data_IF_671797048549
#
_entry.id   IF_671797048549
#
_cell.length_a   1.000
_cell.length_b   1.000
_cell.length_c   1.000
_cell.angle_alpha   90.00
_cell.angle_beta   90.00
_cell.angle_gamma   90.00
#
_symmetry.space_group_name_H-M   'P 1'
#
loop_
_entity.id
_entity.type
_entity.pdbx_description
1 polymer ?
#
# COMPACT_ATOMS: atom_id res chain seq x y z
N UNK A 1 17.54 -36.10 12.33
CA UNK A 1 18.37 -36.00 12.88
C UNK A 1 19.67 -34.80 13.04
N UNK A 2 19.52 -34.00 12.82
CA UNK A 2 20.41 -32.67 13.18
C UNK A 2 19.57 -32.03 14.10
N UNK A 3 18.37 -31.66 13.85
CA UNK A 3 17.81 -31.17 14.81
C UNK A 3 17.74 -31.87 16.29
N UNK A 4 17.95 -33.19 16.07
CA UNK A 4 17.92 -34.00 17.45
C UNK A 4 19.18 -34.05 18.67
N UNK A 5 20.44 -33.46 17.27
CA UNK A 5 21.59 -33.79 18.18
C UNK A 5 22.10 -32.08 18.85
N UNK A 6 21.23 -31.00 18.40
CA UNK A 6 22.22 -29.76 18.19
C UNK A 6 20.93 -28.61 19.28
N UNK A 7 19.73 -29.67 19.51
CA UNK A 7 19.17 -28.25 20.31
C UNK A 7 19.01 -28.93 21.79
N UNK A 8 20.12 -28.74 23.08
CA UNK A 8 20.24 -29.20 24.09
C UNK A 8 19.34 -29.05 25.18
N UNK A 9 18.20 -27.75 24.83
CA UNK A 9 16.88 -27.76 25.60
C UNK A 9 16.25 -27.37 24.28
N UNK A 10 14.90 -27.99 24.46
CA UNK A 10 13.90 -28.21 23.56
C UNK A 10 13.25 -26.74 23.19
N UNK A 11 13.54 -25.83 23.84
CA UNK A 11 13.18 -24.65 24.04
C UNK A 11 13.63 -23.98 22.03
N UNK A 12 12.38 -24.16 21.18
CA UNK A 12 13.08 -24.11 19.50
C UNK A 12 13.40 -21.90 19.90
N UNK A 13 15.04 -22.14 20.25
CA UNK A 13 15.15 -20.66 20.04
C UNK A 13 14.60 -19.89 19.36
N UNK A 14 14.28 -18.91 19.50
CA UNK A 14 13.69 -17.91 18.38
C UNK A 14 15.07 -17.26 17.75
N UNK A 15 16.04 -17.33 19.08
CA UNK A 15 17.23 -16.80 18.70
C UNK A 15 18.02 -17.91 17.88
N UNK A 16 17.69 -19.40 17.57
CA UNK A 16 18.67 -20.06 16.59
C UNK A 16 17.79 -19.68 15.21
N UNK A 17 16.59 -19.43 15.18
CA UNK A 17 15.91 -19.67 14.17
C UNK A 17 16.55 -17.88 13.33
N UNK A 18 16.54 -17.15 14.41
CA UNK A 18 17.28 -15.44 13.67
C UNK A 18 18.32 -15.68 13.60
N UNK A 19 19.22 -16.47 13.69
CA UNK A 19 20.58 -16.99 13.06
C UNK A 19 20.60 -16.98 11.83
N UNK A 20 19.72 -17.68 10.69
CA UNK A 20 19.20 -18.43 9.58
C UNK A 20 18.62 -16.88 8.65
N UNK A 21 18.22 -15.81 9.63
CA UNK A 21 18.14 -14.77 9.17
C UNK A 21 16.30 -14.96 8.82
N UNK A 22 15.78 -15.58 8.86
CA UNK A 22 14.01 -15.71 9.63
C UNK A 22 13.71 -15.73 10.42
N UNK A 23 12.57 -14.31 10.28
CA UNK A 23 11.54 -13.65 11.22
C UNK A 23 10.75 -14.66 11.77
N UNK A 24 9.91 -14.50 13.19
CA UNK A 24 9.04 -15.25 13.75
C UNK A 24 7.33 -14.76 12.68
N UNK A 25 7.46 -13.42 12.12
CA UNK A 25 6.18 -13.22 11.84
C UNK A 25 6.24 -13.65 10.28
N UNK A 26 7.78 -14.76 9.62
CA UNK A 26 7.50 -15.14 8.38
C UNK A 26 6.25 -15.94 8.02
N UNK A 27 5.42 -15.63 7.17
CA UNK A 27 3.85 -16.19 6.68
C UNK A 27 4.07 -17.64 6.63
N UNK A 28 5.13 -17.78 6.33
CA UNK A 28 5.16 -19.61 5.73
C UNK A 28 5.95 -20.19 7.07
N UNK A 29 5.78 -19.51 8.13
CA UNK A 29 5.83 -20.45 9.38
C UNK A 29 5.04 -19.93 10.36
N UNK A 30 3.76 -19.37 9.83
CA UNK A 30 2.68 -19.24 11.15
C UNK A 30 2.32 -20.80 11.45
N UNK A 31 1.94 -21.55 11.05
CA UNK A 31 1.85 -22.60 11.84
C UNK A 31 2.29 -23.32 12.41
N UNK A 32 3.40 -23.44 12.21
CA UNK A 32 4.79 -23.43 13.36
C UNK A 32 4.58 -22.86 14.72
N UNK A 33 4.58 -21.58 14.52
CA UNK A 33 4.69 -20.66 15.34
C UNK A 33 3.24 -20.67 16.49
N UNK A 34 2.56 -21.06 15.73
CA UNK A 34 0.38 -20.97 16.48
C UNK A 34 1.52 -22.22 17.52
N UNK A 35 1.05 -23.35 16.40
CA UNK A 35 1.38 -24.50 17.47
C UNK A 35 2.47 -24.31 18.57
N UNK A 36 3.19 -24.41 18.19
CA UNK A 36 4.28 -23.19 19.86
C UNK A 36 3.47 -22.80 20.54
N UNK A 37 3.15 -21.63 20.29
CA UNK A 37 2.58 -20.60 21.15
C UNK A 37 1.74 -21.05 21.83
N UNK A 38 0.79 -22.07 21.37
CA UNK A 38 -0.76 -22.94 21.94
C UNK A 38 0.06 -23.76 22.62
N UNK A 39 0.82 -24.71 22.76
CA UNK A 39 1.62 -25.38 23.73
C UNK A 39 2.59 -25.15 24.75
N UNK A 40 2.80 -23.50 24.41
CA UNK A 40 2.99 -23.07 25.60
C UNK A 40 2.44 -22.48 26.72
N UNK A 41 1.05 -22.14 26.09
CA UNK A 41 0.08 -21.65 26.91
C UNK A 41 -0.82 -22.82 27.45
N UNK A 42 -0.68 -23.88 27.28
CA UNK A 42 -1.53 -25.11 27.83
C UNK A 42 -0.67 -25.88 28.90
N UNK A 43 1.15 -25.09 29.05
CA UNK A 43 1.66 -25.67 30.22
C UNK A 43 2.20 -25.16 31.25
N UNK A 44 2.11 -25.53 32.32
CA UNK A 44 2.61 -25.60 33.21
C UNK A 44 3.20 -25.12 33.81
N UNK A 45 4.43 -23.98 33.62
CA UNK A 45 5.69 -24.64 33.98
C UNK A 45 7.00 -23.85 32.86
N UNK A 46 8.25 -23.94 32.92
CA UNK A 46 9.12 -23.98 31.87
C UNK A 46 8.80 -25.13 30.58
N UNK A 47 8.39 -24.42 29.46
CA UNK A 47 7.78 -25.49 28.26
C UNK A 47 8.82 -26.34 27.79
N UNK A 48 8.94 -27.74 28.39
CA UNK A 48 10.53 -28.40 27.68
C UNK A 48 9.22 -29.36 26.48
N UNK A 49 9.74 -28.85 24.99
CA UNK A 49 9.19 -29.49 24.55
C UNK A 49 9.76 -31.58 24.16
N UNK A 50 8.83 -31.94 24.07
CA UNK A 50 9.28 -33.34 23.43
C UNK A 50 9.63 -33.41 22.22
N UNK A 51 10.97 -34.66 21.96
CA UNK A 51 10.59 -34.78 20.31
C UNK A 51 9.64 -34.95 19.50
N UNK A 52 8.71 -35.33 20.22
CA UNK A 52 7.44 -36.05 19.46
C UNK A 52 6.53 -34.47 18.96
N UNK A 53 6.41 -33.87 19.99
CA UNK A 53 5.79 -32.50 19.80
C UNK A 53 6.61 -31.14 18.88
N UNK A 54 7.92 -31.25 19.16
CA UNK A 54 8.69 -30.76 18.24
C UNK A 54 8.32 -30.96 16.89
N UNK A 55 8.52 -32.24 16.52
CA UNK A 55 8.04 -33.03 15.31
C UNK A 55 6.67 -32.89 14.84
N UNK A 56 5.54 -32.35 15.69
CA UNK A 56 3.93 -31.85 15.22
C UNK A 56 4.34 -30.47 15.03
N UNK A 57 5.08 -29.77 15.74
CA UNK A 57 4.87 -28.32 15.81
C UNK A 57 5.87 -27.92 14.11
N UNK A 58 7.11 -28.52 13.82
CA UNK A 58 7.21 -28.33 12.40
C UNK A 58 6.89 -29.12 11.58
N UNK A 59 5.98 -29.59 11.31
CA UNK A 59 5.61 -30.69 10.14
C UNK A 59 5.22 -30.54 8.97
N UNK A 60 4.35 -28.96 9.21
CA UNK A 60 3.78 -28.38 8.12
C UNK A 60 4.95 -27.20 7.49
N UNK A 61 6.06 -27.06 8.62
CA UNK A 61 7.10 -25.88 7.76
C UNK A 61 8.32 -26.41 7.78
N UNK A 62 8.49 -28.07 7.65
CA UNK A 62 9.61 -28.82 8.11
C UNK A 62 10.46 -28.72 6.41
N UNK A 63 10.43 -28.37 5.68
CA UNK A 63 11.05 -28.51 4.42
C UNK A 63 11.79 -26.70 4.57
N UNK A 64 11.23 -25.52 4.71
CA UNK A 64 11.92 -24.54 4.70
C UNK A 64 12.77 -24.57 6.25
N UNK A 65 12.15 -24.94 7.23
CA UNK A 65 13.49 -24.98 8.36
C UNK A 65 14.70 -25.85 8.57
N UNK A 66 14.64 -26.95 7.38
CA UNK A 66 15.32 -28.23 7.02
C UNK A 66 16.59 -27.03 5.85
N UNK A 67 15.49 -26.47 4.88
CA UNK A 67 16.83 -25.20 4.07
C UNK A 67 17.47 -24.30 5.20
N UNK A 68 16.91 -23.65 5.91
CA UNK A 68 17.58 -22.62 7.11
C UNK A 68 18.43 -23.54 8.02
N UNK A 69 18.46 -24.02 8.41
CA UNK A 69 19.35 -24.70 9.92
C UNK A 69 20.14 -25.78 8.40
N UNK A 70 20.47 -26.46 7.93
CA UNK A 70 21.63 -26.73 6.77
C UNK A 70 22.47 -26.16 5.90
N UNK A 71 21.85 -24.67 6.29
CA UNK A 71 23.01 -23.57 5.66
C UNK A 71 22.43 -23.60 4.30
N UNK A 72 21.38 -24.06 3.90
CA UNK A 72 20.86 -24.07 2.28
C UNK A 72 20.45 -22.70 1.86
N UNK A 73 20.10 -21.49 2.95
CA UNK A 73 20.12 -20.16 2.06
C UNK A 73 20.94 -19.89 1.24
N UNK A 74 20.28 -18.99 0.67
CA UNK A 74 21.41 -18.41 -0.77
C UNK A 74 22.05 -17.46 0.05
N UNK A 75 22.12 -17.25 1.28
CA UNK A 75 23.20 -16.69 2.28
C UNK A 75 23.32 -17.39 3.52
N UNK A 76 24.35 -18.68 3.75
CA UNK A 76 24.33 -19.45 4.33
C UNK A 76 24.88 -18.80 5.96
N UNK A 77 26.12 -17.95 5.85
CA UNK A 77 25.95 -17.04 7.23
C UNK A 77 25.22 -15.87 7.47
N UNK A 78 24.37 -15.78 7.66
CA UNK A 78 23.67 -14.57 7.70
C UNK A 78 24.11 -13.58 8.51
N UNK A 79 24.47 -14.08 10.10
CA UNK A 79 24.66 -13.49 10.72
C UNK A 79 25.67 -12.91 10.78
N UNK A 80 27.09 -13.35 10.04
CA UNK A 80 28.41 -12.83 9.84
C UNK A 80 28.30 -11.53 8.79
N UNK A 81 27.33 -11.83 7.37
CA UNK A 81 26.97 -11.15 6.63
C UNK A 81 25.88 -10.15 7.06
N UNK A 82 25.07 -10.11 7.68
CA UNK A 82 24.59 -8.50 8.62
C UNK A 82 25.55 -7.77 9.32
N UNK A 83 26.46 -8.67 9.53
CA UNK A 83 27.64 -7.20 10.60
C UNK A 83 28.31 -6.92 9.50
N UNK A 84 28.51 -7.30 8.76
CA UNK A 84 29.03 -6.34 7.23
C UNK A 84 28.15 -5.37 6.81
N UNK A 85 26.89 -5.64 6.71
CA UNK A 85 26.27 -4.56 7.13
C UNK A 85 26.00 -3.59 7.60
N UNK A 86 26.29 -3.87 8.83
CA UNK A 86 26.39 -3.08 10.06
C UNK A 86 27.72 -2.09 9.41
N UNK A 87 28.35 -2.10 9.34
CA UNK A 87 30.05 -1.43 8.93
C UNK A 87 29.66 -0.64 8.26
N UNK A 88 28.98 -1.11 6.78
CA UNK A 88 28.61 -0.83 5.77
C UNK A 88 27.77 0.87 6.44
N UNK A 89 26.61 0.76 7.30
CA UNK A 89 25.46 1.30 7.52
C UNK A 89 26.39 2.38 8.62
N UNK A 90 27.11 2.27 9.62
CA UNK A 90 27.50 3.55 9.84
C UNK A 90 29.02 4.02 9.72
N UNK A 91 29.23 3.46 8.23
CA UNK A 91 30.09 4.33 7.35
C UNK A 91 29.43 5.28 6.65
N UNK A 92 28.15 4.58 5.79
CA UNK A 92 27.22 5.62 5.08
C UNK A 92 26.66 6.65 5.68
N UNK A 93 26.34 6.49 7.34
CA UNK A 93 25.64 7.10 8.08
C UNK A 93 26.36 9.10 8.53
N UNK A 94 27.96 8.55 8.39
CA UNK A 94 28.65 9.72 8.78
C UNK A 94 28.44 10.78 7.30
N UNK A 95 27.98 10.30 5.93
CA UNK A 95 28.18 11.64 4.98
C UNK A 95 26.81 12.60 5.47
N UNK A 96 27.30 13.81 6.04
CA UNK A 96 26.21 14.52 6.31
C UNK A 96 25.98 15.66 4.99
N UNK A 97 26.21 15.61 3.57
CA UNK A 97 26.02 16.16 2.25
C UNK A 97 24.79 15.88 1.85
N UNK A 98 24.26 16.73 1.20
CA UNK A 98 22.55 16.41 0.50
C UNK A 98 22.02 17.45 1.10
N UNK A 99 20.80 17.53 0.76
CA UNK A 99 19.33 18.83 0.35
C UNK A 99 18.68 17.79 1.44
N UNK A 100 17.54 18.20 1.49
CA UNK A 100 15.92 17.19 1.82
C UNK A 100 15.63 17.88 0.69
N UNK A 101 14.72 17.12 -0.23
CA UNK A 101 13.31 17.54 -0.48
C UNK A 101 12.98 19.02 -0.39
N UNK A 102 12.43 20.00 -0.72
CA UNK A 102 11.82 20.91 -0.18
C UNK A 102 11.07 21.82 -1.37
N UNK A 103 11.14 21.27 -2.46
CA UNK A 103 9.93 21.83 -3.50
C UNK A 103 8.33 21.18 -3.29
N UNK A 104 8.17 20.65 -2.16
CA UNK A 104 7.04 20.64 -1.76
C UNK A 104 6.93 20.29 0.26
N UNK A 105 6.42 21.32 0.86
CA UNK A 105 6.03 21.01 2.25
C UNK A 105 6.63 19.85 3.19
N UNK A 106 5.80 18.75 2.44
CA UNK A 106 5.28 17.51 2.87
C UNK A 106 6.74 16.39 2.79
N UNK A 107 7.91 16.82 2.01
CA UNK A 107 8.82 16.53 1.71
C UNK A 107 10.09 17.01 3.04
N UNK A 108 10.36 18.33 2.98
CA UNK A 108 10.70 19.33 4.07
C UNK A 108 10.67 18.91 5.64
N UNK A 109 9.68 18.46 5.50
CA UNK A 109 9.46 18.19 7.04
C UNK A 109 10.09 16.66 7.58
N UNK A 110 10.77 16.37 6.50
CA UNK A 110 11.78 14.86 7.02
C UNK A 110 12.79 15.16 7.51
N UNK A 111 13.40 14.91 8.23
CA UNK A 111 14.78 15.31 9.22
C UNK A 111 16.26 14.66 8.53
N UNK A 112 17.01 15.11 8.15
CA UNK A 112 17.87 15.06 7.19
C UNK A 112 18.56 14.02 8.14
N UNK A 113 18.34 14.00 9.28
CA UNK A 113 19.40 12.33 10.40
C UNK A 113 19.20 11.10 10.12
N UNK A 114 17.60 11.15 9.55
CA UNK A 114 16.69 9.75 9.37
C UNK A 114 17.38 9.14 8.18
N UNK A 115 17.78 7.81 8.27
CA UNK A 115 18.76 6.76 8.11
C UNK A 115 18.63 5.20 8.37
N UNK A 116 18.04 4.54 7.70
CA UNK A 116 17.44 3.37 7.48
C UNK A 116 18.17 2.51 6.33
N UNK A 117 18.40 1.41 6.56
CA UNK A 117 18.81 0.46 5.59
C UNK A 117 18.03 -0.94 5.73
N UNK A 118 16.97 -1.49 5.00
CA UNK A 118 16.77 -2.76 5.10
C UNK A 118 16.56 -3.53 3.80
N UNK A 119 16.79 -4.88 4.26
CA UNK A 119 17.12 -6.13 3.28
C UNK A 119 16.41 -7.55 3.43
N UNK A 120 15.65 -7.82 2.41
CA UNK A 120 15.22 -9.02 2.30
C UNK A 120 15.37 -10.05 0.87
N UNK A 121 15.90 -11.51 1.28
CA UNK A 121 16.82 -12.16 0.19
C UNK A 121 15.74 -13.09 0.08
N UNK A 122 15.91 -13.39 -1.57
CA UNK A 122 14.96 -14.40 -2.23
C UNK A 122 14.57 -15.65 -0.89
N UNK A 123 14.79 -16.06 -0.07
CA UNK A 123 14.78 -17.11 1.07
C UNK A 123 13.89 -16.49 1.64
N UNK A 124 13.70 -15.25 2.08
CA UNK A 124 12.88 -14.46 2.88
C UNK A 124 13.70 -14.22 4.52
N UNK A 125 15.30 -14.09 4.23
CA UNK A 125 16.11 -13.92 5.26
C UNK A 125 15.91 -12.07 5.26
N UNK A 126 15.81 -11.90 6.36
CA UNK A 126 14.93 -10.33 6.83
C UNK A 126 16.47 -9.56 7.76
N UNK A 127 17.12 -8.74 7.59
CA UNK A 127 17.67 -7.45 8.32
C UNK A 127 17.16 -6.08 7.99
N UNK A 128 17.57 -5.50 9.47
CA UNK A 128 17.17 -3.68 9.10
C UNK A 128 17.88 -3.19 10.21
N UNK A 129 18.30 -2.49 10.27
CA UNK A 129 19.16 -1.18 10.71
C UNK A 129 18.95 0.13 10.76
N UNK A 130 19.03 1.39 11.91
CA UNK A 130 18.35 2.27 11.91
C UNK A 130 17.05 2.26 11.52
N UNK A 131 16.39 3.35 10.89
CA UNK A 131 15.40 4.18 10.78
C UNK A 131 13.86 3.40 9.94
N UNK A 132 14.26 2.48 10.14
CA UNK A 132 13.84 1.53 9.02
C UNK A 132 12.25 1.31 8.98
N UNK A 133 11.58 1.69 10.20
CA UNK A 133 10.21 1.88 10.28
C UNK A 133 9.41 3.17 10.04
N UNK A 134 10.02 4.26 9.66
CA UNK A 134 9.33 5.52 9.62
C UNK A 134 8.92 5.54 7.81
N UNK A 135 7.86 5.81 8.24
CA UNK A 135 7.08 5.34 6.46
C UNK A 135 7.33 6.74 5.84
N UNK A 136 7.73 6.49 4.43
CA UNK A 136 8.50 7.60 3.64
C UNK A 136 7.60 7.68 1.93
N UNK A 137 7.59 8.41 1.50
CA UNK A 137 6.36 8.49 -0.12
C UNK A 137 7.55 7.61 -1.06
N UNK A 138 7.32 6.63 -1.72
CA UNK A 138 7.95 5.95 -2.99
C UNK A 138 8.89 6.57 -4.01
N UNK A 139 7.78 8.10 -4.37
CA UNK A 139 7.92 8.75 -4.96
C UNK A 139 8.58 7.91 -6.60
N UNK A 140 9.68 8.35 -7.42
CA UNK A 140 10.33 7.59 -8.66
C UNK A 140 10.18 6.41 -7.96
N UNK A 141 10.56 5.71 -6.93
CA UNK A 141 10.56 4.28 -7.04
C UNK A 141 9.24 3.26 -7.17
N UNK A 142 8.47 4.31 -7.59
CA UNK A 142 7.03 3.46 -7.87
C UNK A 142 7.52 3.12 -9.60
N UNK A 143 7.81 3.79 -10.21
CA UNK A 143 8.10 3.54 -11.60
C UNK A 143 8.61 2.23 -12.53
N UNK A 144 9.65 1.43 -11.97
CA UNK A 144 9.28 0.12 -12.20
C UNK A 144 8.27 -0.88 -11.51
N UNK A 145 7.38 -0.64 -10.48
CA UNK A 145 6.53 -1.53 -10.23
C UNK A 145 5.40 -1.18 -11.25
N UNK A 146 5.20 0.11 -11.40
CA UNK A 146 4.07 0.40 -12.73
C UNK A 146 4.00 -0.38 -14.03
N UNK A 147 5.81 -0.16 -14.50
CA UNK A 147 5.95 -0.97 -16.15
C UNK A 147 5.99 -2.44 -15.63
N UNK A 148 6.18 -2.77 -14.34
CA UNK A 148 6.10 -4.33 -14.13
C UNK A 148 4.90 -4.60 -14.11
N UNK A 149 3.97 -4.10 -13.66
CA UNK A 149 2.26 -4.34 -13.44
C UNK A 149 1.61 -4.10 -14.91
N UNK A 150 2.61 -3.37 -16.00
CA UNK A 150 1.50 -2.93 -17.27
C UNK A 150 1.77 -3.84 -18.26
N UNK A 151 3.37 -4.31 -18.15
CA UNK A 151 3.80 -5.45 -18.71
C UNK A 151 3.28 -7.10 -18.47
N UNK A 152 3.04 -7.46 -17.22
CA UNK A 152 2.20 -8.14 -16.68
C UNK A 152 0.36 -8.75 -17.36
N UNK A 153 0.09 -7.64 -17.41
CA UNK A 153 -1.01 -8.00 -17.87
C UNK A 153 -1.47 -7.50 -19.23
N UNK A 154 -0.21 -6.34 -19.69
CA UNK A 154 -0.63 -6.22 -21.39
C UNK A 154 0.39 -7.19 -22.11
N UNK A 155 1.41 -7.50 -21.73
CA UNK A 155 2.29 -7.83 -22.62
C UNK A 155 3.52 -7.25 -23.15
N UNK A 156 4.64 -7.02 -22.88
CA UNK A 156 5.96 -6.63 -23.07
C UNK A 156 5.61 -5.55 -24.68
N UNK A 157 5.17 -6.51 -25.71
CA UNK A 157 5.11 -5.85 -26.99
C UNK A 157 4.20 -5.24 -27.14
N UNK A 158 2.67 -4.78 -26.40
CA UNK A 158 1.67 -3.32 -26.57
C UNK A 158 2.11 -2.80 -25.43
N UNK A 159 3.10 -2.74 -24.47
CA UNK A 159 3.28 -1.19 -23.72
C UNK A 159 4.04 -0.34 -24.02
N UNK A 160 5.24 -1.72 -24.73
CA UNK A 160 6.33 -1.12 -25.28
C UNK A 160 5.79 -0.49 -27.27
N UNK A 161 4.60 -0.56 -27.55
CA UNK A 161 4.16 0.30 -28.52
C UNK A 161 4.20 1.56 -28.39
N UNK A 162 4.00 1.92 -27.02
CA UNK A 162 3.75 3.19 -26.58
C UNK A 162 4.82 3.87 -26.12
N UNK A 163 5.91 3.27 -25.60
CA UNK A 163 6.95 3.77 -24.67
C UNK A 163 8.28 2.80 -25.39
N UNK A 164 9.41 3.48 -25.63
CA UNK A 164 10.79 3.35 -25.89
C UNK A 164 11.50 2.34 -24.40
N UNK A 165 12.49 1.62 -25.14
CA UNK A 165 13.80 0.57 -24.28
C UNK A 165 14.72 1.41 -23.57
N UNK A 166 15.32 2.39 -24.12
CA UNK A 166 16.38 2.63 -24.24
C UNK A 166 16.40 4.11 -23.21
N UNK A 167 17.76 4.21 -22.84
CA UNK A 167 18.53 5.72 -22.01
C UNK A 167 18.09 6.43 -22.79
N UNK A 168 17.61 7.65 -22.75
CA UNK A 168 17.55 9.41 -23.29
C UNK A 168 18.88 9.90 -23.40
N UNK A 169 19.93 9.60 -22.89
CA UNK A 169 21.14 10.12 -23.28
C UNK A 169 20.67 11.68 -22.57
N UNK A 170 19.95 12.24 -22.44
CA UNK A 170 19.60 13.47 -21.72
C UNK A 170 19.33 13.32 -20.28
N UNK A 171 19.74 14.63 -19.67
CA UNK A 171 19.64 15.18 -18.07
C UNK A 171 17.88 14.91 -18.23
N UNK A 172 17.95 14.02 -16.79
CA UNK A 172 16.31 13.88 -16.40
C UNK A 172 15.05 14.53 -16.71
N UNK A 173 15.38 16.55 -16.77
CA UNK A 173 15.14 17.59 -17.14
C UNK A 173 14.29 17.89 -17.89
N UNK A 174 15.09 17.21 -19.02
CA UNK A 174 14.54 17.56 -20.36
C UNK A 174 13.12 16.98 -20.99
N UNK A 175 12.23 17.88 -21.79
CA UNK A 175 11.37 17.50 -22.72
C UNK A 175 11.41 17.00 -23.75
N UNK A 176 12.15 15.61 -23.79
CA UNK A 176 12.57 14.95 -24.94
C UNK A 176 11.20 13.62 -25.24
N UNK A 177 11.41 13.42 -26.58
CA UNK A 177 10.67 12.20 -27.28
C UNK A 177 12.27 11.43 -28.16
N UNK A 178 11.80 10.11 -28.27
CA UNK A 178 12.84 9.42 -28.99
C UNK A 178 12.13 9.85 -30.75
N UNK A 179 12.93 8.91 -31.75
CA UNK A 179 12.78 9.85 -32.75
C UNK A 179 11.62 8.88 -33.54
N UNK A 180 11.12 8.24 -33.01
CA UNK A 180 9.66 7.72 -32.96
C UNK A 180 8.48 7.94 -32.41
N UNK A 181 8.74 9.23 -31.87
CA UNK A 181 7.45 10.89 -31.29
C UNK A 181 7.20 9.40 -29.82
N UNK A 182 8.09 8.66 -29.25
CA UNK A 182 8.08 7.69 -27.74
C UNK A 182 8.60 8.38 -26.87
N UNK A 183 7.98 8.31 -25.51
CA UNK A 183 8.76 8.69 -24.37
C UNK A 183 10.34 7.77 -24.69
N UNK A 184 11.49 8.00 -23.86
CA UNK A 184 12.41 7.10 -24.27
C UNK A 184 12.32 5.68 -23.46
N UNK A 185 11.99 5.67 -22.08
CA UNK A 185 11.62 4.85 -21.50
C UNK A 185 10.57 4.66 -20.21
N UNK A 186 10.31 3.54 -19.22
CA UNK A 186 9.33 4.12 -18.10
C UNK A 186 10.08 4.62 -17.08
N UNK A 187 11.11 4.80 -17.18
CA UNK A 187 11.91 5.67 -15.90
C UNK A 187 12.25 6.79 -16.15
N UNK A 188 11.78 7.58 -17.29
CA UNK A 188 11.10 8.66 -17.07
C UNK A 188 10.08 9.10 -16.84
N UNK A 189 10.08 10.81 -16.70
CA UNK A 189 8.18 10.87 -15.64
C UNK A 189 7.09 11.27 -17.27
N UNK A 190 7.88 11.25 -18.55
CA UNK A 190 7.08 10.91 -19.53
C UNK A 190 6.37 9.59 -20.14
N UNK A 191 7.46 8.53 -19.53
CA UNK A 191 7.47 6.96 -19.86
C UNK A 191 6.79 6.76 -19.18
N UNK A 192 6.54 7.18 -17.57
CA UNK A 192 5.48 6.57 -16.64
C UNK A 192 4.06 7.28 -16.46
N UNK A 193 4.14 8.74 -17.35
CA UNK A 193 2.92 9.10 -17.35
C UNK A 193 2.10 8.11 -18.62
N UNK A 194 2.62 7.95 -19.28
CA UNK A 194 2.00 6.65 -20.95
C UNK A 194 1.90 5.73 -20.01
N UNK A 195 2.86 5.30 -19.10
CA UNK A 195 2.44 4.14 -18.54
C UNK A 195 0.95 3.54 -17.37
N UNK A 196 1.22 4.62 -17.31
CA UNK A 196 -0.08 5.43 -16.37
C UNK A 196 -1.21 5.11 -16.71
N UNK A 197 -1.41 5.49 -18.35
CA UNK A 197 -2.14 5.61 -19.05
C UNK A 197 -3.26 3.75 -19.38
N UNK A 198 -1.67 3.03 -19.24
CA UNK A 198 -1.94 1.46 -19.84
C UNK A 198 -3.03 0.93 -18.79
N UNK A 199 -2.64 1.33 -17.70
CA UNK A 199 -2.61 0.54 -16.50
C UNK A 199 -4.48 0.65 -16.22
N UNK A 200 -5.38 -0.08 -16.63
CA UNK A 200 -7.05 0.16 -16.00
C UNK A 200 -6.82 0.45 -14.42
N UNK A 201 -6.85 1.37 -14.30
CA UNK A 201 -7.50 1.28 -12.58
C UNK A 201 -8.66 0.85 -12.25
N UNK A 202 -8.41 -0.64 -12.48
CA UNK A 202 -9.02 -1.64 -11.62
C UNK A 202 -8.59 -1.64 -10.30
N UNK A 203 -9.40 -2.01 -9.07
CA UNK A 203 -9.39 -2.22 -7.96
C UNK A 203 -7.89 -3.08 -7.54
N UNK A 204 -6.93 -3.56 -8.41
CA UNK A 204 -6.01 -4.24 -8.19
C UNK A 204 -4.61 -3.88 -8.14
N UNK A 205 -4.68 -2.47 -8.42
CA UNK A 205 -3.25 -2.10 -8.76
C UNK A 205 -2.67 -1.58 -6.99
N UNK A 206 -3.55 -1.43 -6.12
CA UNK A 206 -2.90 -1.62 -4.61
C UNK A 206 -2.36 -3.35 -3.95
N UNK A 207 -3.45 -4.29 -4.40
CA UNK A 207 -3.54 -5.60 -4.69
C UNK A 207 -1.72 -6.41 -5.12
N UNK A 208 -1.56 -5.51 -6.29
CA UNK A 208 -0.08 -6.39 -6.37
C UNK A 208 1.02 -5.79 -5.91
N UNK A 209 1.17 -4.55 -5.72
CA UNK A 209 2.21 -3.76 -4.44
C UNK A 209 1.98 -4.47 -3.41
N UNK A 210 1.04 -4.67 -2.58
CA UNK A 210 0.47 -5.12 -1.68
C UNK A 210 1.28 -6.78 -1.42
N UNK A 211 0.64 -7.95 -2.31
CA UNK A 211 1.18 -9.23 -2.62
C UNK A 211 2.88 -8.78 -2.70
N UNK A 212 3.64 -8.11 -3.83
CA UNK A 212 4.79 -7.58 -3.97
C UNK A 212 5.65 -7.93 -2.59
N UNK A 213 4.72 -6.79 -1.34
CA UNK A 213 5.43 -6.77 -0.06
C UNK A 213 5.34 -7.91 0.84
N UNK A 214 4.54 -8.73 0.43
CA UNK A 214 4.61 -9.92 1.61
C UNK A 214 3.45 -9.85 2.47
N UNK A 215 2.00 -8.92 2.04
CA UNK A 215 1.40 -8.09 3.21
C UNK A 215 1.80 -7.44 4.47
N UNK A 216 3.31 -6.87 4.25
CA UNK A 216 3.70 -5.69 4.88
C UNK A 216 2.82 -4.26 4.28
N UNK A 217 3.69 -3.20 5.22
CA UNK A 217 3.16 -1.75 5.36
C UNK A 217 3.28 -1.22 3.98
N UNK A 218 1.65 -0.81 3.26
CA UNK A 218 1.47 -0.30 2.22
C UNK A 218 0.59 0.90 2.51
N UNK A 219 1.05 2.19 2.39
CA UNK A 219 0.07 3.32 2.47
C UNK A 219 0.21 4.29 1.65
N UNK A 220 -0.60 5.03 2.15
CA UNK A 220 -0.95 6.58 1.15
C UNK A 220 -0.50 7.69 2.54
N UNK A 221 -0.16 9.08 1.68
CA UNK A 221 0.18 10.35 2.19
C UNK A 221 -0.65 11.37 0.94
N UNK A 222 -2.16 11.51 1.49
CA UNK A 222 -2.74 12.64 0.67
C UNK A 222 -2.55 13.92 0.52
N UNK A 223 -1.57 13.94 2.01
CA UNK A 223 -1.10 15.32 1.70
C UNK A 223 0.16 15.94 0.58
N UNK A 224 0.88 14.88 0.87
CA UNK A 224 1.90 14.59 -0.56
C UNK A 224 1.02 14.24 -2.23
N UNK A 225 0.36 13.71 -2.07
CA UNK A 225 -0.27 13.46 -3.45
C UNK A 225 -0.33 15.43 -3.90
N UNK A 226 -1.62 15.85 -2.80
CA UNK A 226 -2.11 17.62 -3.11
C UNK A 226 -1.05 17.96 -3.78
N UNK A 227 0.48 18.25 -2.96
CA UNK A 227 1.38 19.45 -2.82
C UNK A 227 1.78 19.06 -4.47
N UNK A 228 2.12 17.19 -4.55
CA UNK A 228 2.36 17.14 -6.12
C UNK A 228 1.80 17.58 -7.53
N UNK A 229 0.19 17.10 -7.12
CA UNK A 229 -0.27 17.96 -7.75
C UNK A 229 -0.67 19.38 -8.13
N UNK A 230 -0.29 20.29 -7.15
CA UNK A 230 -0.46 21.60 -7.36
C UNK A 230 0.48 21.67 -8.19
N UNK A 231 1.93 21.84 -7.24
CA UNK A 231 3.34 21.93 -7.90
C UNK A 231 3.66 21.13 -9.10
N UNK A 232 2.57 20.26 -9.90
CA UNK A 232 3.14 19.02 -10.58
C UNK A 232 3.29 20.01 -12.02
N UNK A 233 3.20 21.36 -12.13
CA UNK A 233 3.11 22.12 -13.88
C UNK A 233 4.03 21.47 -14.72
N UNK A 234 5.45 20.94 -14.67
CA UNK A 234 5.92 20.25 -15.10
C UNK A 234 5.58 19.09 -16.26
N UNK A 235 5.16 18.24 -15.32
CA UNK A 235 4.29 17.16 -15.60
C UNK A 235 3.03 17.20 -16.35
N UNK A 236 2.27 18.31 -15.87
CA UNK A 236 1.19 18.90 -16.89
C UNK A 236 1.57 19.43 -18.55
N UNK A 237 3.02 19.95 -18.73
CA UNK A 237 3.30 20.82 -19.46
C UNK A 237 3.97 19.22 -20.79
N UNK A 238 3.97 17.88 -19.65
CA UNK A 238 5.01 16.99 -20.56
C UNK A 238 3.68 16.07 -20.75
N UNK A 239 2.41 16.09 -20.27
CA UNK A 239 0.90 15.30 -20.01
C UNK A 239 0.50 16.30 -21.59
N UNK A 240 0.64 17.08 -21.96
CA UNK A 240 -0.40 18.03 -23.01
C UNK A 240 1.14 17.69 -24.16
N UNK A 241 1.80 17.98 -23.91
CA UNK A 241 2.80 17.51 -25.21
C UNK A 241 2.71 15.83 -25.94
N UNK A 242 2.49 15.42 -24.81
CA UNK A 242 2.25 13.77 -25.09
C UNK A 242 0.90 13.86 -25.81
N UNK A 243 -0.26 14.32 -25.08
CA UNK A 243 -1.25 14.42 -26.10
C UNK A 243 -1.30 14.74 -27.26
N UNK A 244 -0.75 15.99 -27.77
CA UNK A 244 -0.30 16.41 -28.61
C UNK A 244 0.26 15.30 -29.98
N UNK A 245 1.34 14.61 -29.94
CA UNK A 245 2.00 13.63 -29.96
C UNK A 245 1.51 12.46 -30.30
N UNK A 246 0.16 11.87 -29.87
CA UNK A 246 -0.71 11.02 -29.76
C UNK A 246 0.40 9.62 -29.20
N UNK A 247 0.95 9.90 -28.09
CA UNK A 247 1.45 9.10 -27.17
C UNK A 247 0.86 8.35 -26.25
N UNK A 248 -0.43 8.66 -26.52
CA UNK A 248 -1.65 8.03 -25.24
C UNK A 248 -2.37 6.89 -26.12
N UNK A 249 -2.95 6.06 -25.62
CA UNK A 249 -4.28 4.79 -26.38
C UNK A 249 -5.01 5.82 -26.90
N UNK A 250 -5.90 5.57 -28.30
CA UNK A 250 -6.84 6.37 -28.50
C UNK A 250 -7.77 7.01 -27.80
N UNK A 251 -8.43 6.27 -26.70
CA UNK A 251 -9.44 6.29 -25.49
C UNK A 251 -9.05 6.70 -24.90
N UNK A 252 -7.73 7.05 -24.12
CA UNK A 252 -6.93 7.81 -22.70
C UNK A 252 -7.45 8.38 -22.65
N UNK A 253 -7.59 8.87 -21.31
CA UNK A 253 -8.03 10.59 -21.03
C UNK A 253 -6.47 10.93 -20.13
N UNK A 254 -5.64 11.60 -20.90
CA UNK A 254 -4.65 12.44 -20.29
C UNK A 254 -4.59 12.96 -18.90
N UNK A 255 -5.67 13.35 -18.80
CA UNK A 255 -6.15 14.16 -17.31
C UNK A 255 -5.87 12.95 -16.08
N UNK A 256 -6.78 12.03 -16.42
CA UNK A 256 -6.89 10.48 -15.71
C UNK A 256 -5.89 10.13 -15.34
N UNK A 257 -5.03 9.85 -16.35
CA UNK A 257 -3.38 9.63 -16.79
C UNK A 257 -2.79 9.86 -15.57
N UNK A 258 -2.33 11.39 -15.96
CA UNK A 258 -1.92 11.82 -14.89
C UNK A 258 -2.46 12.02 -13.46
N UNK A 259 -3.82 12.02 -13.36
CA UNK A 259 -4.10 12.37 -11.78
C UNK A 259 -3.53 10.67 -11.10
N UNK A 260 -3.46 9.53 -11.90
CA UNK A 260 -3.30 8.42 -11.62
C UNK A 260 -1.55 8.05 -11.46
N UNK A 261 -1.24 9.17 -12.12
CA UNK A 261 0.78 9.19 -12.14
C UNK A 261 1.19 9.64 -10.80
N UNK A 262 0.24 11.06 -10.57
CA UNK A 262 0.80 11.62 -8.90
C UNK A 262 -0.09 10.62 -8.73
N UNK A 263 -1.49 9.69 -8.38
CA UNK A 263 -1.60 8.94 -7.62
C UNK A 263 -0.71 8.26 -7.24
N UNK A 264 -0.18 6.81 -7.96
CA UNK A 264 0.58 6.17 -7.47
C UNK A 264 1.47 6.30 -7.20
N UNK A 265 2.42 7.34 -7.25
CA UNK A 265 3.61 8.13 -6.40
C UNK A 265 2.66 7.80 -5.12
N UNK A 266 1.76 7.35 -4.31
CA UNK A 266 1.10 7.30 -2.99
C UNK A 266 -0.34 6.59 -3.61
N UNK A 267 -0.32 5.03 -2.91
CA UNK A 267 -1.42 4.41 -2.74
C UNK A 267 -2.25 4.08 -1.94
N UNK A 268 -3.74 4.44 -2.47
CA UNK A 268 -5.31 4.19 -1.82
C UNK A 268 -5.71 5.79 -0.83
N UNK A 269 -6.58 6.17 -1.10
CA UNK A 269 -7.25 7.65 -0.40
C UNK A 269 -8.33 7.40 0.46
N UNK A 270 -9.58 6.41 -0.11
CA UNK A 270 -11.01 7.04 0.55
C UNK A 270 -11.22 5.98 1.91
N UNK A 271 -10.64 4.74 1.11
CA UNK A 271 -10.93 3.56 1.82
C UNK A 271 -10.50 3.59 3.33
N UNK A 272 -8.99 3.54 3.00
CA UNK A 272 -7.75 3.96 3.99
C UNK A 272 -8.03 5.18 5.23
N UNK A 273 -8.78 6.07 4.59
CA UNK A 273 -9.29 7.21 5.68
C UNK A 273 -10.44 6.40 6.45
N UNK A 274 -11.55 5.83 5.91
CA UNK A 274 -12.51 5.10 6.15
C UNK A 274 -11.98 4.34 7.24
N UNK A 275 -11.10 2.91 7.17
CA UNK A 275 -10.20 2.34 7.96
C UNK A 275 -9.86 2.78 9.09
N UNK A 276 -8.84 3.80 8.97
CA UNK A 276 -8.43 4.26 10.25
C UNK A 276 -9.28 5.45 10.94
N UNK A 277 -10.24 5.67 10.68
CA UNK A 277 -11.60 6.89 11.35
C UNK A 277 -11.04 8.20 11.22
N UNK A 278 -9.87 8.74 10.17
CA UNK A 278 -9.81 9.82 9.62
C UNK A 278 -10.49 10.63 9.31
N UNK A 279 -11.59 11.53 10.15
CA UNK A 279 -12.53 11.92 9.62
C UNK A 279 -12.17 13.19 9.25
N UNK A 280 -10.95 13.93 9.18
CA UNK A 280 -10.43 14.80 9.03
C UNK A 280 -9.94 14.40 6.91
N UNK A 281 -9.40 13.48 7.22
CA UNK A 281 -9.42 13.35 5.50
C UNK A 281 -10.35 12.93 4.65
N UNK A 282 -11.24 12.07 5.66
CA UNK A 282 -13.27 12.26 5.12
C UNK A 282 -13.55 13.40 4.30
N UNK A 283 -13.31 14.72 5.20
CA UNK A 283 -13.74 15.80 5.11
C UNK A 283 -13.28 16.55 3.98
N UNK A 284 -11.96 16.60 3.47
CA UNK A 284 -10.82 16.96 3.00
C UNK A 284 -11.43 16.02 1.58
N UNK A 285 -11.78 15.11 1.31
CA UNK A 285 -12.05 14.16 -0.23
C UNK A 285 -13.39 14.39 -0.29
N UNK A 286 -14.56 14.80 0.40
CA UNK A 286 -15.90 15.83 0.05
C UNK A 286 -15.67 17.00 -0.49
N UNK A 287 -15.69 18.01 0.11
CA UNK A 287 -14.89 19.13 -0.02
C UNK A 287 -14.26 18.97 -1.60
N UNK A 288 -13.35 17.84 -1.82
CA UNK A 288 -12.88 17.96 -3.33
C UNK A 288 -13.43 17.61 -4.37
N UNK A 289 -14.94 17.80 -3.87
CA UNK A 289 -15.61 16.98 -5.18
C UNK A 289 -15.34 15.71 -5.52
N UNK A 290 -14.81 14.75 -4.03
CA UNK A 290 -14.51 12.92 -4.50
C UNK A 290 -16.00 12.34 -4.86
N UNK A 291 -16.27 11.26 -5.79
CA UNK A 291 -17.13 10.86 -5.85
C UNK A 291 -17.10 9.91 -4.05
N UNK A 292 -17.70 9.49 -3.09
CA UNK A 292 -17.86 9.46 -2.23
C UNK A 292 -18.05 7.44 -1.87
N UNK A 293 -19.18 7.47 -3.26
CA UNK A 293 -19.96 6.39 -3.01
C UNK A 293 -18.61 4.80 -4.43
N UNK A 294 -17.28 5.76 -4.28
CA UNK A 294 -16.69 4.86 -5.30
C UNK A 294 -16.42 3.01 -4.18
N UNK A 295 -16.50 2.42 -4.65
CA UNK A 295 -16.22 0.90 -4.43
C UNK A 295 -14.73 0.26 -4.70
N UNK A 296 -14.52 -0.14 -3.73
CA UNK A 296 -12.98 -0.93 -3.86
C UNK A 296 -13.05 -2.42 -4.21
N UNK A 297 -12.07 -2.85 -3.85
CA UNK A 297 -11.92 -4.80 -4.94
C UNK A 297 -12.85 -5.53 -4.33
N UNK A 298 -13.81 -5.41 -2.76
CA UNK A 298 -14.52 -6.14 -2.86
C UNK A 298 -15.99 -5.45 -2.90
N UNK A 299 -15.75 -4.44 -3.83
CA UNK A 299 -17.09 -3.51 -4.06
C UNK A 299 -18.01 -2.82 -2.99
N UNK A 300 -17.26 -2.63 -1.78
CA UNK A 300 -17.20 -2.11 -0.48
C UNK A 300 -17.37 -0.49 -0.75
N UNK A 301 -18.20 -0.20 0.00
CA UNK A 301 -17.75 1.36 -0.01
C UNK A 301 -16.79 1.98 1.10
N UNK A 302 -16.82 2.94 1.25
CA UNK A 302 -15.99 3.69 2.75
C UNK A 302 -16.59 3.56 3.68
N UNK A 303 -18.16 3.46 3.39
CA UNK A 303 -19.27 3.02 4.33
C UNK A 303 -19.24 1.71 5.15
N UNK A 304 -19.26 0.75 3.99
CA UNK A 304 -18.93 -0.67 4.43
C UNK A 304 -17.60 -0.60 5.50
N UNK A 305 -16.49 0.12 5.28
CA UNK A 305 -15.30 -0.51 5.56
C UNK A 305 -15.16 0.47 7.05
N UNK A 306 -16.00 1.50 7.15
CA UNK A 306 -15.93 2.52 8.36
C UNK A 306 -17.06 1.73 9.63
N UNK A 307 -17.77 1.53 8.83
CA UNK A 307 -19.38 0.44 10.13
C UNK A 307 -18.45 -0.84 10.16
N UNK A 308 -17.62 -1.82 8.93
CA UNK A 308 -16.95 -3.00 9.84
C UNK A 308 -15.77 -2.51 11.13
N UNK A 309 -15.39 -1.52 11.08
CA UNK A 309 -14.54 -1.37 11.89
C UNK A 309 -14.71 -0.64 13.34
N UNK A 310 -15.88 0.42 13.25
CA UNK A 310 -16.70 0.56 14.05
C UNK A 310 -16.24 2.35 14.32
N UNK A 311 -16.01 3.03 13.41
CA UNK A 311 -15.93 4.30 13.39
C UNK A 311 -16.91 5.19 13.27
N UNK A 312 -17.50 5.29 14.42
CA UNK A 312 -19.03 6.15 14.80
C UNK A 312 -18.85 7.40 13.63
N UNK A 313 -17.55 8.62 13.82
CA UNK A 313 -17.84 10.28 13.58
C UNK A 313 -17.50 9.51 12.13
N UNK A 314 -16.88 8.86 10.82
CA UNK A 314 -16.66 8.58 10.02
C UNK A 314 -18.12 7.95 9.30
N UNK A 315 -18.55 7.11 10.11
CA UNK A 315 -20.47 6.50 9.71
C UNK A 315 -21.05 7.90 9.44
N UNK A 316 -21.02 8.57 10.44
CA UNK A 316 -21.93 10.06 10.61
C UNK A 316 -21.52 10.61 9.34
N UNK A 317 -20.22 10.88 9.32
CA UNK A 317 -19.71 11.56 7.80
C UNK A 317 -20.23 11.32 6.69
N UNK A 318 -20.00 10.23 6.86
CA UNK A 318 -20.82 9.71 5.14
C UNK A 318 -22.16 9.19 5.01
N UNK A 319 -22.72 9.43 6.15
CA UNK A 319 -24.40 9.28 5.84
C UNK A 319 -24.69 10.36 6.16
N UNK A 320 -24.71 11.05 6.57
CA UNK A 320 -25.37 12.70 7.18
C UNK A 320 -24.75 13.99 5.93
N UNK A 321 -23.65 13.90 6.00
CA UNK A 321 -22.79 15.38 5.05
C UNK A 321 -22.60 14.34 3.74
N UNK A 322 -22.22 13.58 3.72
CA UNK A 322 -22.57 13.07 2.05
C UNK A 322 -23.03 11.93 1.45
N UNK A 323 -23.87 11.90 2.14
CA UNK A 323 -25.78 10.90 1.77
C UNK A 323 -24.84 9.52 0.95
N UNK A 324 -24.31 9.08 1.34
CA UNK A 324 -23.71 7.86 0.79
C UNK A 324 -24.99 6.90 0.72
N UNK A 325 -25.43 5.89 -0.68
CA UNK A 325 -26.40 4.96 0.07
C UNK A 325 -25.84 4.06 1.12
N UNK A 326 -26.80 3.23 1.81
CA UNK A 326 -26.66 3.09 2.86
C UNK A 326 -27.23 0.99 2.27
N UNK A 327 -27.76 0.89 1.46
CA UNK A 327 -28.47 0.02 0.60
C UNK A 327 -27.33 -0.79 -0.35
N UNK A 328 -26.49 -0.49 -0.75
CA UNK A 328 -25.39 -0.76 -1.29
C UNK A 328 -24.89 -2.23 -1.26
N UNK A 329 -24.72 -3.45 -1.49
CA UNK A 329 -24.00 -4.28 -1.07
C UNK A 329 -22.91 -4.41 -2.16
N UNK A 330 -22.01 -5.33 -1.16
CA UNK A 330 -20.57 -5.53 -1.55
C UNK A 330 -20.38 -6.83 -2.07
N UNK A 331 -19.56 -7.75 -2.48
CA UNK A 331 -19.25 -8.80 -2.92
C UNK A 331 -19.80 -10.22 -2.32
N UNK A 332 -20.18 -10.17 -1.43
CA UNK A 332 -20.59 -10.89 -0.54
C UNK A 332 -21.95 -11.21 -0.11
N UNK A 333 -22.63 -9.62 -0.82
CA UNK A 333 -24.15 -9.67 -0.57
C UNK A 333 -24.51 -8.71 0.83
N UNK A 334 -23.42 -8.25 1.31
CA UNK A 334 -23.56 -8.00 2.46
C UNK A 334 -23.81 -6.12 2.20
N UNK A 335 -24.92 -5.68 2.90
CA UNK A 335 -24.73 -3.90 3.78
C UNK A 335 -24.00 -3.36 4.49
N UNK A 336 -23.39 -2.18 4.57
CA UNK A 336 -22.80 -1.53 5.74
C UNK A 336 -23.34 -2.04 6.91
N UNK A 337 -24.97 -2.23 7.17
CA UNK A 337 -25.64 -2.71 8.66
C UNK A 337 -25.16 -3.73 8.76
N UNK A 338 -25.24 -4.91 7.93
CA UNK A 338 -24.89 -6.03 7.75
C UNK A 338 -23.10 -6.71 8.57
N UNK A 339 -22.38 -5.27 8.11
CA UNK A 339 -21.05 -5.48 8.34
C UNK A 339 -20.94 -5.36 9.93
N UNK A 340 -21.95 -3.92 10.50
CA UNK A 340 -21.67 -3.38 11.66
C UNK A 340 -21.86 -4.64 12.70
N UNK A 341 -23.29 -5.10 12.40
CA UNK A 341 -23.53 -6.53 12.71
C UNK A 341 -22.53 -7.73 13.13
N UNK A 342 -22.22 -7.79 11.74
CA UNK A 342 -20.96 -8.88 12.38
C UNK A 342 -20.02 -8.62 13.17
N UNK A 343 -19.70 -7.32 12.77
CA UNK A 343 -18.58 -7.22 13.61
C UNK A 343 -18.97 -6.43 15.19
N UNK A 344 -20.32 -6.29 15.54
CA UNK A 344 -20.72 -6.13 16.98
C UNK A 344 -20.30 -4.87 16.83
N UNK A 345 -21.14 -3.93 16.26
CA UNK A 345 -20.71 -2.61 16.61
C UNK A 345 -22.19 -2.10 16.97
N UNK A 346 -22.41 -1.72 18.29
CA UNK A 346 -24.13 -1.83 18.34
C UNK A 346 -24.39 -0.14 18.04
N UNK A 347 -23.47 0.55 18.35
CA UNK A 347 -23.77 2.18 18.46
C UNK A 347 -23.60 2.58 16.29
N UNK A 348 -22.79 1.81 15.42
CA UNK A 348 -22.64 2.23 14.22
C UNK A 348 -23.99 1.38 13.86
N UNK A 349 -24.44 0.29 14.50
CA UNK A 349 -26.04 0.02 14.41
C UNK A 349 -26.92 0.87 14.17
N UNK A 350 -26.58 0.90 15.36
CA UNK A 350 -28.20 2.15 15.85
C UNK A 350 -28.38 3.48 14.92
N UNK A 351 -26.94 3.81 14.36
CA UNK A 351 -26.97 5.19 13.09
C UNK A 351 -27.29 4.58 12.15
N UNK A 352 -26.69 3.87 11.77
CA UNK A 352 -27.02 3.34 9.95
C UNK A 352 -28.73 2.72 9.65
N UNK A 353 -29.09 1.64 11.19
CA UNK A 353 -30.51 1.77 11.21
C UNK A 353 -31.23 2.73 10.90
N UNK A 354 -31.40 3.77 11.60
CA UNK A 354 -32.02 4.94 11.72
C UNK A 354 -31.78 5.85 10.32
N UNK A 355 -30.59 5.80 9.65
CA UNK A 355 -30.50 6.39 8.33
C UNK A 355 -30.90 5.90 7.85
N UNK A 356 -30.93 4.28 7.23
CA UNK A 356 -31.64 3.69 6.35
C UNK A 356 -33.55 3.69 6.37
N UNK A 357 -33.82 4.18 7.45
CA UNK A 357 -35.15 4.90 7.67
C UNK A 357 -35.63 5.71 6.72
N UNK A 358 -34.89 7.10 7.28
CA UNK A 358 -34.34 8.08 6.25
C UNK A 358 -34.32 8.22 5.14
N UNK A 359 -34.04 7.17 4.85
CA UNK A 359 -33.20 6.99 3.28
C UNK A 359 -34.56 6.67 2.30
N UNK A 360 -35.04 5.88 3.36
CA UNK A 360 -36.33 5.32 2.11
C UNK A 360 -37.57 6.38 1.86
N UNK A 361 -37.78 7.28 2.92
CA UNK A 361 -38.86 8.68 2.76
C UNK A 361 -38.24 9.98 1.69
N UNK A 362 -36.93 9.87 1.51
CA UNK A 362 -35.97 10.71 0.58
C UNK A 362 -35.99 10.76 -1.20
N UNK A 363 -36.23 9.65 -1.69
CA UNK A 363 -36.41 9.13 -2.54
C UNK A 363 -37.79 9.76 -3.29
N UNK A 364 -38.18 10.88 -2.89
CA UNK A 364 -39.47 11.47 -3.72
C UNK A 364 -38.70 12.75 -4.41
N UNK A 365 -39.15 12.80 -5.55
CA UNK A 365 -38.52 13.72 -6.65
C UNK A 365 -38.28 15.43 -6.31
N UNK A 366 -37.95 16.03 -5.24
CA UNK A 366 -38.15 17.08 -5.03
C UNK A 366 -36.87 17.78 -4.87
N UNK A 367 -35.51 16.80 -4.81
CA UNK A 367 -34.35 17.98 -3.81
C UNK A 367 -32.98 18.07 -4.68
N UNK A 368 -33.37 18.35 -5.57
CA UNK A 368 -31.80 18.51 -6.92
C UNK A 368 -31.29 19.81 -6.30
N UNK A 369 -32.13 20.63 -5.67
CA UNK A 369 -32.03 22.50 -5.40
C UNK A 369 -31.22 22.39 -4.53
N UNK A 370 -31.63 21.56 -3.17
CA UNK A 370 -30.66 21.72 -2.11
C UNK A 370 -29.24 21.40 -1.63
N UNK A 371 -29.06 20.60 -3.09
CA UNK A 371 -27.75 20.40 -2.96
C UNK A 371 -26.50 21.21 -3.00
N UNK A 372 -27.32 22.12 -4.12
CA UNK A 372 -26.20 23.24 -4.59
C UNK A 372 -26.19 24.52 -3.76
N UNK A 373 -27.21 24.69 -3.18
CA UNK A 373 -27.28 25.17 -1.33
C UNK A 373 -26.85 25.04 -0.48
N UNK A 374 -25.99 23.66 -0.31
CA UNK A 374 -25.77 23.49 0.92
C UNK A 374 -24.15 23.81 0.34
N UNK A 375 -23.89 23.28 -0.73
CA UNK A 375 -22.53 23.68 -1.13
C UNK A 375 -22.00 24.67 -1.34
N UNK A 376 -22.87 25.73 -1.44
CA UNK A 376 -22.20 27.41 -1.78
C UNK A 376 -22.38 27.87 0.09
N UNK A 377 -23.12 27.37 0.89
CA UNK A 377 -22.76 27.63 2.64
C UNK A 377 -21.74 26.83 3.49
N UNK A 378 -20.99 25.89 2.56
CA UNK A 378 -19.91 25.49 3.26
C UNK A 378 -18.80 26.20 2.27
N UNK A 379 -18.90 27.16 1.69
CA UNK A 379 -17.77 27.80 0.87
C UNK A 379 -17.33 29.70 1.35
N UNK A 380 -18.50 29.42 2.23
CA UNK A 380 -19.19 31.12 2.85
C UNK A 380 -18.28 30.95 4.16
N UNK A 381 -18.03 29.44 4.90
CA UNK A 381 -17.66 29.37 6.26
C UNK A 381 -15.62 29.36 6.18
N UNK A 382 -15.51 29.51 5.07
CA UNK A 382 -14.15 29.18 4.39
C UNK A 382 -13.83 31.30 4.34
#
# INVERSE_FOLDING_TARGET
RWFARNLSSFAFPPQALRKTGLLTSDPRLRDCVQQMRQHSRDSVGPVMMDKKLFRRCVANNIMLLTKAFKKKFIIPNFDEFTQQINRMYDSAQQQEGGQVADYIPQLAKFSADLWGVSLCTIDGQRYSVGDTKVPFCLQSCVKPLEYAIAVHELGSEHVHHFVGKEPSGFKFNKLSLNEEDKPHNPMVNAGAIVISSLIKVKPYGSSFVKTMAGAEYVGFSNATFQSERETGDRNYAIGYYLKEKKCFPDNADMTAALDFYFQNKLVVKLMFAAYSGDTSSLRRFALSAMNMEQRDYDSRTALHVAAAEGHVEAVIFLTEICKVNPHMKDRWGNTPLDDAMQFGHDVVVSVLQEYQRAFADADSPCDAEEQKTTLDTLKSIV
#
